data_IF_078987367390
#
_entry.id   IF_078987367390
#
_cell.length_a   1.000
_cell.length_b   1.000
_cell.length_c   1.000
_cell.angle_alpha   90.00
_cell.angle_beta   90.00
_cell.angle_gamma   90.00
#
_symmetry.space_group_name_H-M   'P 1'
#
loop_
_entity.id
_entity.type
_entity.pdbx_description
1 polymer ?
#
# COMPACT_ATOMS: atom_id res chain seq x y z
N UNK A 1 20.05 12.99 28.22
CA UNK A 1 19.03 13.09 28.92
C UNK A 1 18.18 12.42 27.73
N UNK A 2 16.95 11.91 27.66
CA UNK A 2 16.23 11.71 26.98
C UNK A 2 14.84 12.01 27.86
N UNK A 3 14.09 13.09 27.80
CA UNK A 3 13.40 13.46 28.61
C UNK A 3 12.32 12.99 27.70
N UNK A 4 11.49 12.03 28.44
CA UNK A 4 9.97 11.37 27.67
C UNK A 4 9.35 12.56 27.64
N UNK A 5 8.48 12.94 26.48
CA UNK A 5 7.67 14.25 26.84
C UNK A 5 6.86 13.64 27.68
N UNK A 6 6.32 14.70 28.63
CA UNK A 6 5.39 14.46 30.00
C UNK A 6 4.23 14.99 29.21
N UNK A 7 3.46 13.81 28.77
CA UNK A 7 2.12 13.80 28.56
C UNK A 7 1.22 12.83 29.86
N UNK A 8 1.57 13.86 30.93
CA UNK A 8 0.80 13.32 32.56
C UNK A 8 -0.69 14.00 32.29
N UNK A 9 -1.36 13.73 31.41
CA UNK A 9 -3.16 13.93 31.49
C UNK A 9 -3.51 12.98 32.35
N UNK A 10 -3.59 12.52 33.87
CA UNK A 10 -4.26 11.62 34.03
C UNK A 10 -5.52 12.32 34.63
N UNK A 11 -6.41 11.84 33.40
CA UNK A 11 -8.09 12.04 34.17
C UNK A 11 -8.34 10.98 34.77
N UNK A 12 -8.97 11.52 35.88
CA UNK A 12 -9.35 11.03 36.53
C UNK A 12 -10.51 9.63 36.68
N UNK A 13 -11.26 9.74 35.28
CA UNK A 13 -12.16 8.79 34.89
C UNK A 13 -11.81 7.09 34.81
N UNK A 14 -12.12 6.10 35.60
CA UNK A 14 -11.68 5.02 35.57
C UNK A 14 -11.56 4.58 33.70
N UNK A 15 -10.31 3.22 32.70
CA UNK A 15 -10.16 3.18 32.08
C UNK A 15 -11.22 2.35 31.15
N UNK A 16 -12.43 1.88 31.67
CA UNK A 16 -13.49 1.21 31.24
C UNK A 16 -14.53 1.88 30.91
N UNK A 17 -14.36 3.50 31.83
CA UNK A 17 -15.53 4.32 31.16
C UNK A 17 -15.15 5.29 29.98
N UNK A 18 -13.83 5.33 30.00
CA UNK A 18 -13.30 6.06 29.10
C UNK A 18 -13.42 5.55 27.42
N UNK A 19 -12.84 4.08 27.25
CA UNK A 19 -13.04 3.12 26.08
C UNK A 19 -14.36 2.92 26.02
N UNK A 20 -15.31 2.93 26.91
CA UNK A 20 -17.07 3.04 26.45
C UNK A 20 -17.77 4.21 25.80
N UNK A 21 -16.90 5.34 26.11
CA UNK A 21 -17.31 7.22 25.78
C UNK A 21 -16.71 8.06 24.35
N UNK A 22 -14.78 7.77 24.74
CA UNK A 22 -14.32 7.92 23.97
C UNK A 22 -14.13 7.47 22.39
N UNK A 23 -14.47 5.91 22.58
CA UNK A 23 -14.37 5.26 21.08
C UNK A 23 -15.63 5.04 20.46
N UNK A 24 -15.72 5.54 18.92
CA UNK A 24 -16.40 5.31 18.57
C UNK A 24 -16.50 3.65 18.03
N UNK A 25 -17.13 2.58 18.97
CA UNK A 25 -17.38 1.35 18.35
C UNK A 25 -18.08 0.99 17.09
N UNK A 26 -19.43 1.69 16.84
CA UNK A 26 -19.92 1.46 15.66
C UNK A 26 -19.20 1.82 14.47
N UNK A 27 -18.46 3.18 14.55
CA UNK A 27 -17.85 3.27 13.52
C UNK A 27 -16.64 2.42 13.26
N UNK A 28 -15.98 1.60 14.41
CA UNK A 28 -14.96 1.24 14.28
C UNK A 28 -15.52 -0.63 13.56
N UNK A 29 -16.51 -1.28 14.49
CA UNK A 29 -17.20 -2.38 13.73
C UNK A 29 -17.54 -2.33 12.40
N UNK A 30 -18.25 -1.04 11.88
CA UNK A 30 -18.67 -0.98 10.63
C UNK A 30 -17.53 -0.98 9.68
N UNK A 31 -16.33 -0.33 9.79
CA UNK A 31 -15.01 -0.54 9.12
C UNK A 31 -14.78 -1.31 9.47
N UNK A 32 -14.13 -2.11 10.00
CA UNK A 32 -13.62 -3.72 10.00
C UNK A 32 -14.37 -4.92 9.12
N UNK A 33 -15.61 -5.27 9.29
CA UNK A 33 -16.39 -5.97 8.94
C UNK A 33 -16.63 -5.29 7.38
N UNK A 34 -16.90 -3.82 6.96
CA UNK A 34 -16.82 -3.43 5.29
C UNK A 34 -15.34 -3.99 4.93
N UNK A 35 -13.98 -3.18 5.36
CA UNK A 35 -12.70 -4.02 4.79
C UNK A 35 -12.72 -5.49 5.29
N UNK A 36 -12.93 -5.75 5.82
CA UNK A 36 -13.01 -7.50 6.32
C UNK A 36 -13.75 -8.46 4.68
N UNK A 37 -14.67 -7.89 4.67
CA UNK A 37 -15.64 -8.30 3.59
C UNK A 37 -15.35 -8.07 2.57
N UNK A 38 -14.75 -7.02 2.26
CA UNK A 38 -13.88 -6.65 0.61
C UNK A 38 -12.73 -7.18 0.74
N UNK A 39 -11.42 -7.61 1.59
CA UNK A 39 -10.63 -7.99 1.11
C UNK A 39 -10.61 -9.56 1.21
N UNK A 40 -11.71 -10.24 1.90
CA UNK A 40 -12.47 -11.84 1.50
C UNK A 40 -12.63 -11.71 0.05
N UNK A 41 -13.38 -11.02 -0.24
CA UNK A 41 -14.70 -11.04 -2.10
C UNK A 41 -12.82 -11.02 -2.61
N UNK A 42 -12.25 -10.18 -2.73
CA UNK A 42 -10.80 -10.11 -3.65
C UNK A 42 -9.70 -11.20 -3.36
N UNK A 43 -9.76 -11.63 -2.17
CA UNK A 43 -8.83 -12.76 -1.57
C UNK A 43 -9.45 -13.76 -2.86
N UNK A 44 -10.95 -14.22 -2.70
CA UNK A 44 -11.40 -15.42 -3.83
C UNK A 44 -11.39 -15.05 -5.10
N UNK A 45 -11.34 -13.92 -5.64
CA UNK A 45 -11.03 -13.00 -6.92
C UNK A 45 -9.74 -13.80 -7.12
N UNK A 46 -8.65 -13.40 -6.46
CA UNK A 46 -7.16 -13.59 -6.62
C UNK A 46 -7.58 -15.29 -6.95
N UNK A 47 -7.93 -16.27 -6.38
CA UNK A 47 -7.56 -17.49 -6.72
C UNK A 47 -8.67 -18.49 -8.07
N UNK A 48 -9.38 -17.82 -7.96
CA UNK A 48 -9.97 -18.18 -9.19
C UNK A 48 -11.34 -16.93 -9.47
N UNK A 49 -11.32 -16.53 -10.81
CA UNK A 49 -12.04 -15.21 -11.50
C UNK A 49 -13.40 -16.12 -11.51
N UNK A 50 -13.20 -17.42 -11.93
CA UNK A 50 -15.16 -17.90 -11.89
C UNK A 50 -15.83 -17.39 -10.55
N UNK A 51 -14.89 -17.21 -9.55
CA UNK A 51 -15.88 -17.04 -8.16
C UNK A 51 -16.61 -15.65 -8.09
N UNK A 52 -16.06 -14.42 -9.33
CA UNK A 52 -16.96 -13.53 -9.42
C UNK A 52 -18.30 -13.61 -9.96
N UNK A 53 -18.89 -14.57 -10.04
CA UNK A 53 -20.06 -14.81 -10.45
C UNK A 53 -20.64 -15.92 -9.90
N UNK A 54 -20.40 -16.28 -8.47
CA UNK A 54 -21.17 -16.71 -7.41
C UNK A 54 -21.87 -15.45 -6.67
N UNK A 55 -22.93 -15.51 -6.57
CA UNK A 55 -23.88 -14.51 -5.88
C UNK A 55 -23.73 -14.29 -4.89
N UNK A 56 -23.07 -14.98 -3.79
CA UNK A 56 -22.68 -14.68 -2.06
C UNK A 56 -21.35 -13.60 -2.51
N UNK A 57 -20.41 -13.87 -3.36
CA UNK A 57 -19.40 -12.85 -4.15
C UNK A 57 -19.62 -11.74 -4.06
N UNK A 58 -20.92 -11.48 -4.97
CA UNK A 58 -21.78 -10.06 -5.87
C UNK A 58 -22.09 -9.63 -4.36
N UNK A 59 -22.60 -10.36 -3.46
CA UNK A 59 -23.80 -9.81 -2.56
C UNK A 59 -22.65 -9.30 -1.16
N UNK A 60 -21.62 -10.01 -1.03
CA UNK A 60 -20.69 -9.66 -0.22
C UNK A 60 -20.08 -8.12 -0.47
N UNK A 61 -19.52 -8.46 -1.80
CA UNK A 61 -18.83 -6.98 -2.27
C UNK A 61 -19.75 -6.36 -2.60
N UNK A 62 -21.25 -5.91 -2.54
CA UNK A 62 -22.35 -4.56 -2.67
C UNK A 62 -22.58 -4.45 -1.00
N UNK A 63 -22.27 -5.40 -0.37
CA UNK A 63 -22.75 -5.22 1.22
C UNK A 63 -21.41 -4.17 1.24
N UNK A 64 -19.93 -4.57 1.30
CA UNK A 64 -19.03 -3.94 1.58
C UNK A 64 -18.83 -2.08 1.05
N UNK A 65 -19.08 -2.70 -0.51
CA UNK A 65 -18.74 -1.16 -1.03
C UNK A 65 -20.26 0.08 -0.31
N UNK A 66 -21.54 -0.58 0.34
CA UNK A 66 -22.91 -0.06 0.34
C UNK A 66 -22.47 0.38 2.25
N UNK A 67 -21.53 -0.40 2.80
CA UNK A 67 -20.91 -0.02 4.35
C UNK A 67 -19.64 1.29 4.25
N UNK A 68 -18.92 0.79 3.10
CA UNK A 68 -17.35 2.19 2.86
C UNK A 68 -18.31 3.22 2.44
N UNK A 69 -19.67 3.36 1.61
CA UNK A 69 -19.87 4.64 1.33
C UNK A 69 -20.84 5.53 2.27
N UNK A 70 -21.47 4.19 3.47
CA UNK A 70 -21.72 4.75 4.81
C UNK A 70 -21.09 5.18 5.55
N UNK A 71 -19.80 4.81 5.72
CA UNK A 71 -18.91 5.18 6.72
C UNK A 71 -18.82 6.85 6.89
N UNK A 72 -18.44 7.64 6.16
CA UNK A 72 -18.38 9.06 5.53
C UNK A 72 -19.52 9.62 6.35
N UNK A 73 -20.66 9.13 5.90
CA UNK A 73 -22.02 10.10 6.23
C UNK A 73 -22.20 9.44 7.94
N UNK A 74 -21.95 8.54 8.47
CA UNK A 74 -21.92 8.31 9.83
C UNK A 74 -21.02 8.97 10.46
N UNK A 75 -19.43 8.92 10.23
CA UNK A 75 -18.41 10.13 10.74
C UNK A 75 -19.20 11.69 10.93
N UNK A 76 -19.79 11.90 9.72
CA UNK A 76 -20.13 13.31 9.50
C UNK A 76 -21.22 13.57 10.63
N UNK A 77 -21.94 12.75 10.85
CA UNK A 77 -23.16 12.75 11.73
C UNK A 77 -22.56 12.59 13.01
N UNK A 78 -21.22 11.45 13.92
CA UNK A 78 -20.84 11.43 14.96
C UNK A 78 -20.19 12.84 15.44
N UNK A 79 -19.48 13.28 13.95
CA UNK A 79 -19.27 15.12 14.29
C UNK A 79 -20.05 15.90 14.57
N UNK A 80 -21.01 16.57 13.98
CA UNK A 80 -21.75 17.34 14.13
C UNK A 80 -22.63 16.87 15.35
N UNK A 81 -22.78 15.78 15.87
CA UNK A 81 -23.52 15.32 17.45
C UNK A 81 -22.97 15.89 18.37
N UNK A 82 -21.55 16.28 18.38
CA UNK A 82 -20.15 16.31 19.47
C UNK A 82 -20.10 15.14 19.65
N UNK A 83 -20.29 13.69 19.59
CA UNK A 83 -19.77 12.36 19.96
C UNK A 83 -18.09 12.10 19.09
N UNK A 84 -17.59 11.31 19.97
CA UNK A 84 -15.68 10.97 19.52
C UNK A 84 -16.11 10.24 18.08
N UNK A 85 -15.27 10.79 17.50
CA UNK A 85 -15.28 10.22 15.57
C UNK A 85 -14.61 9.32 15.56
N UNK A 86 -14.15 8.18 15.36
CA UNK A 86 -12.85 7.41 15.01
C UNK A 86 -12.09 7.99 14.20
N UNK A 87 -12.51 8.26 13.08
CA UNK A 87 -11.73 8.93 11.80
C UNK A 87 -12.21 10.29 11.44
N UNK A 88 -12.12 11.51 12.20
CA UNK A 88 -12.60 12.80 11.42
C UNK A 88 -12.04 12.81 10.50
N UNK A 89 -13.56 13.63 9.45
CA UNK A 89 -13.51 13.81 8.02
C UNK A 89 -12.52 15.20 8.02
N UNK A 90 -12.14 15.85 8.53
CA UNK A 90 -10.96 17.19 9.12
C UNK A 90 -9.95 16.26 8.19
N UNK A 91 -9.55 15.36 8.68
CA UNK A 91 -8.18 14.55 8.26
C UNK A 91 -7.96 14.48 6.48
N UNK A 92 -9.07 13.94 6.23
CA UNK A 92 -9.40 13.55 5.00
C UNK A 92 -9.35 15.04 4.11
N UNK A 93 -9.41 16.55 4.68
CA UNK A 93 -9.25 18.04 4.12
C UNK A 93 -8.15 18.19 3.61
N UNK A 94 -6.96 17.60 4.18
CA UNK A 94 -5.63 18.38 4.49
C UNK A 94 -5.34 17.36 3.11
N UNK A 95 -5.10 18.28 2.11
CA UNK A 95 -4.23 17.63 0.53
C UNK A 95 -3.37 16.66 0.62
N UNK A 96 -2.59 17.60 1.73
CA UNK A 96 -0.86 16.60 1.96
C UNK A 96 -1.29 14.84 2.25
N UNK A 97 -2.15 15.13 3.37
CA UNK A 97 -2.58 13.71 3.67
C UNK A 97 -3.18 12.81 2.79
N UNK A 98 -4.51 13.31 2.14
CA UNK A 98 -5.12 12.28 1.35
C UNK A 98 -4.07 12.27 -0.42
N UNK A 99 -3.41 13.19 -0.50
CA UNK A 99 -2.22 12.48 -1.57
C UNK A 99 -1.13 11.48 -1.35
N UNK A 100 -0.97 11.72 0.19
CA UNK A 100 0.12 10.55 0.43
C UNK A 100 -0.76 9.29 0.86
N UNK A 101 -1.93 9.13 1.23
CA UNK A 101 -3.04 8.21 1.54
C UNK A 101 -3.02 7.57 0.00
N UNK A 102 -3.24 8.14 -1.25
CA UNK A 102 -3.41 7.88 -2.20
C UNK A 102 -2.61 6.95 -3.14
N UNK A 103 -1.43 8.03 -2.46
CA UNK A 103 0.60 7.07 -3.00
C UNK A 103 0.74 5.96 -2.78
N UNK A 104 0.42 5.72 -1.14
CA UNK A 104 1.18 4.63 -0.57
C UNK A 104 0.13 3.93 -0.80
N UNK A 105 -1.30 3.72 -0.80
CA UNK A 105 -2.27 2.72 -1.61
C UNK A 105 -1.92 1.93 -2.68
N UNK A 106 -1.40 2.70 -3.59
CA UNK A 106 -0.85 2.67 -4.74
C UNK A 106 0.68 1.83 -5.00
N UNK A 107 0.97 2.57 -4.01
CA UNK A 107 2.86 1.77 -3.79
C UNK A 107 2.63 0.61 -3.39
N UNK A 108 1.88 0.16 -2.48
CA UNK A 108 2.21 -0.62 -1.87
C UNK A 108 1.13 -2.16 -2.85
N UNK A 109 0.30 -2.13 -3.01
CA UNK A 109 -0.31 -2.22 -4.07
C UNK A 109 0.40 -2.08 -5.42
N UNK A 110 1.35 -1.69 -6.07
CA UNK A 110 2.87 -2.19 -7.02
C UNK A 110 3.90 -3.00 -6.23
N UNK A 111 3.87 -3.03 -5.27
CA UNK A 111 5.23 -3.56 -4.36
C UNK A 111 4.63 -5.29 -4.42
N UNK A 112 3.86 -5.29 -3.51
CA UNK A 112 2.90 -6.37 -3.32
C UNK A 112 2.80 -7.53 -4.28
N UNK A 113 2.36 -6.91 -5.70
CA UNK A 113 1.82 -7.41 -7.14
C UNK A 113 3.23 -8.10 -7.40
N UNK A 114 4.35 -7.22 -7.26
CA UNK A 114 5.99 -7.94 -7.87
C UNK A 114 6.29 -8.44 -6.84
N UNK A 115 6.64 -8.62 -6.02
CA UNK A 115 6.65 -9.63 -4.97
C UNK A 115 6.06 -11.33 -5.14
N UNK A 116 4.81 -11.22 -5.44
CA UNK A 116 3.85 -11.89 -5.64
C UNK A 116 3.95 -13.02 -6.63
N UNK A 117 3.94 -11.93 -8.07
CA UNK A 117 4.31 -12.63 -9.27
C UNK A 117 5.80 -13.17 -9.68
N UNK A 118 6.86 -12.56 -9.03
CA UNK A 118 8.38 -12.99 -8.59
C UNK A 118 8.26 -13.97 -8.19
N UNK A 119 7.42 -14.46 -7.19
CA UNK A 119 7.65 -15.22 -6.33
C UNK A 119 7.44 -16.59 -6.91
N UNK A 120 6.29 -16.48 -7.48
CA UNK A 120 5.67 -17.51 -8.66
C UNK A 120 6.68 -17.40 -9.91
N UNK A 121 7.04 -16.50 -10.45
CA UNK A 121 8.16 -17.14 -11.41
C UNK A 121 9.22 -17.75 -10.90
N UNK A 122 10.04 -17.60 -9.72
CA UNK A 122 11.17 -18.40 -9.53
C UNK A 122 10.39 -20.26 -9.42
N UNK A 123 9.05 -19.99 -8.34
CA UNK A 123 9.21 -21.60 -7.79
C UNK A 123 8.47 -22.12 -9.34
N UNK A 124 7.48 -21.53 -9.86
CA UNK A 124 6.39 -22.31 -10.80
C UNK A 124 7.38 -22.32 -12.17
N UNK A 125 8.02 -21.49 -12.71
CA UNK A 125 8.29 -21.31 -13.63
C UNK A 125 9.83 -21.58 -14.10
N UNK A 126 10.74 -21.07 -12.94
CA UNK A 126 12.34 -21.70 -12.79
C UNK A 126 12.27 -22.95 -12.01
N UNK A 127 11.28 -23.46 -11.37
CA UNK A 127 11.32 -24.48 -10.30
C UNK A 127 12.41 -24.54 -9.41
N UNK A 128 12.71 -23.01 -8.57
CA UNK A 128 13.67 -23.00 -7.91
C UNK A 128 13.03 -23.19 -6.37
N UNK A 129 13.50 -23.99 -5.69
CA UNK A 129 13.38 -24.00 -4.35
C UNK A 129 12.50 -23.48 -3.22
N UNK A 130 11.66 -22.73 -2.42
CA UNK A 130 11.52 -21.86 -1.35
C UNK A 130 12.51 -21.48 -0.94
N UNK A 131 13.35 -22.42 -0.67
CA UNK A 131 14.79 -21.61 0.12
C UNK A 131 15.58 -21.09 -1.41
N UNK A 132 15.41 -21.19 -2.25
CA UNK A 132 16.56 -20.49 -3.41
C UNK A 132 15.66 -19.21 -4.00
N UNK A 133 14.48 -19.67 -3.99
CA UNK A 133 13.29 -17.94 -4.25
C UNK A 133 13.73 -17.27 -3.32
N UNK A 134 13.90 -17.53 -1.90
CA UNK A 134 13.70 -16.31 -0.70
C UNK A 134 15.31 -15.73 -0.87
N UNK A 135 16.41 -16.15 -1.24
CA UNK A 135 17.70 -16.53 -0.95
C UNK A 135 18.10 -15.01 -2.05
N UNK A 136 17.10 -15.29 -3.84
CA UNK A 136 17.01 -14.31 -4.46
C UNK A 136 15.71 -13.28 -3.95
N UNK A 137 15.96 -13.12 -2.88
CA UNK A 137 14.92 -11.76 -2.69
C UNK A 137 15.94 -11.12 -1.66
N UNK A 138 17.24 -11.56 -1.07
CA UNK A 138 18.25 -10.99 -0.29
C UNK A 138 18.76 -9.10 -1.03
N UNK A 139 18.33 -9.27 -1.92
CA UNK A 139 19.05 -7.83 -2.97
C UNK A 139 17.89 -6.76 -2.44
N UNK A 140 16.38 -7.01 -2.47
CA UNK A 140 15.49 -6.66 -2.10
C UNK A 140 15.58 -5.91 -0.66
N UNK A 141 15.53 -6.88 0.55
CA UNK A 141 16.16 -6.61 1.54
C UNK A 141 17.50 -4.93 1.84
N UNK A 142 18.11 -5.69 1.05
CA UNK A 142 19.21 -4.57 0.94
C UNK A 142 19.08 -3.54 0.96
N UNK A 143 18.82 -3.36 -0.58
CA UNK A 143 18.39 -2.19 -1.18
C UNK A 143 17.13 -1.27 -0.66
N UNK A 144 16.21 -2.48 0.73
CA UNK A 144 15.16 -1.26 1.47
C UNK A 144 15.74 -0.54 2.32
N UNK A 145 16.69 -1.52 3.28
CA UNK A 145 17.37 -1.00 4.63
C UNK A 145 18.33 0.14 4.19
N UNK A 146 19.53 0.39 2.90
CA UNK A 146 19.96 1.32 2.24
C UNK A 146 18.89 2.38 1.97
N UNK A 147 17.67 2.22 1.23
CA UNK A 147 16.41 3.24 0.54
C UNK A 147 16.57 3.77 2.22
N UNK A 148 15.81 3.82 3.38
CA UNK A 148 15.17 3.75 4.83
C UNK A 148 16.49 5.08 5.28
N UNK A 149 17.97 4.63 5.13
CA UNK A 149 19.21 4.97 5.55
C UNK A 149 19.07 6.39 4.82
N UNK A 150 19.29 6.26 3.87
CA UNK A 150 19.49 7.18 2.56
C UNK A 150 18.21 8.14 2.47
N UNK A 151 16.87 7.74 3.03
CA UNK A 151 16.01 8.81 2.78
C UNK A 151 15.97 9.60 4.08
N UNK A 152 16.24 9.13 5.40
CA UNK A 152 17.07 9.54 6.58
C UNK A 152 17.62 10.64 6.71
N UNK A 153 18.78 10.26 5.94
CA UNK A 153 19.79 12.01 5.79
C UNK A 153 19.58 12.60 4.48
N UNK A 154 19.22 12.17 3.16
CA UNK A 154 18.43 13.46 2.49
C UNK A 154 16.88 14.10 2.70
N UNK A 155 16.06 13.65 3.68
CA UNK A 155 15.08 14.14 4.11
C UNK A 155 14.97 15.77 4.61
N UNK A 156 16.04 16.03 5.36
CA UNK A 156 16.45 17.03 5.84
C UNK A 156 17.35 18.39 4.79
N UNK A 157 17.79 17.66 3.60
CA UNK A 157 18.12 18.17 2.60
C UNK A 157 17.84 18.84 0.93
N UNK A 158 16.67 17.49 1.53
CA UNK A 158 15.94 17.81 0.08
C UNK A 158 14.11 17.61 0.37
N UNK A 159 13.52 18.54 -0.71
CA UNK A 159 12.13 18.37 -0.51
C UNK A 159 11.60 17.47 -0.46
N UNK A 160 10.44 16.62 0.27
CA UNK A 160 9.85 15.73 0.11
C UNK A 160 8.86 15.00 -1.00
N UNK A 161 8.61 16.01 -1.92
CA UNK A 161 7.92 16.01 -3.43
C UNK A 161 9.11 15.28 -4.56
N UNK A 162 10.45 15.91 -4.30
CA UNK A 162 11.55 15.40 -5.18
C UNK A 162 12.14 13.37 -4.84
N UNK A 163 12.41 13.45 -3.24
CA UNK A 163 12.75 12.43 -2.84
C UNK A 163 11.62 11.32 -3.55
N UNK A 164 10.50 11.78 -3.39
CA UNK A 164 9.12 10.49 -3.91
C UNK A 164 8.72 10.60 -5.18
N UNK A 165 9.18 11.35 -6.21
CA UNK A 165 9.20 11.51 -7.54
C UNK A 165 10.30 10.20 -7.56
N UNK A 166 11.61 11.15 -7.31
CA UNK A 166 12.57 10.76 -7.98
C UNK A 166 12.66 9.07 -7.88
N UNK A 167 12.10 8.55 -6.17
CA UNK A 167 12.22 6.82 -6.01
C UNK A 167 11.26 5.99 -6.62
N UNK A 168 9.75 7.08 -7.21
CA UNK A 168 8.53 5.86 -7.75
C UNK A 168 9.43 6.20 -9.30
N UNK A 169 10.12 6.81 -9.67
CA UNK A 169 10.82 6.74 -11.00
C UNK A 169 11.98 5.75 -11.17
N UNK A 170 12.23 5.45 -10.37
CA UNK A 170 13.49 4.17 -9.96
C UNK A 170 12.34 2.83 -9.36
N UNK A 171 11.46 2.90 -8.99
CA UNK A 171 10.95 1.66 -8.88
C UNK A 171 10.05 1.36 -10.54
N UNK A 172 9.54 2.56 -10.55
CA UNK A 172 9.44 1.75 -12.27
C UNK A 172 9.77 1.55 -13.32
N UNK A 173 10.94 1.14 -12.87
CA UNK A 173 11.96 0.83 -14.05
C UNK A 173 12.04 -0.97 -13.77
N UNK A 174 11.58 -1.33 -12.53
CA UNK A 174 11.52 -2.23 -11.81
C UNK A 174 10.46 -3.67 -12.66
N UNK A 175 9.19 -2.90 -12.64
CA UNK A 175 8.13 -3.93 -13.64
C UNK A 175 8.47 -4.21 -15.13
N UNK A 176 9.05 -3.40 -15.47
CA UNK A 176 9.26 -3.54 -16.96
C UNK A 176 10.31 -4.39 -17.29
N UNK A 177 11.59 -4.57 -16.40
CA UNK A 177 12.40 -5.51 -16.65
C UNK A 177 12.16 -6.82 -16.06
N UNK A 178 10.74 -6.98 -15.33
CA UNK A 178 10.43 -8.37 -15.17
C UNK A 178 9.45 -8.82 -16.31
N UNK A 179 8.81 -8.03 -16.42
CA UNK A 179 7.75 -7.98 -17.27
C UNK A 179 8.58 -8.41 -19.02
N UNK A 180 10.08 -8.30 -19.24
CA UNK A 180 10.79 -8.77 -20.54
C UNK A 180 11.54 -9.87 -20.57
N UNK A 181 11.58 -10.32 -19.08
CA UNK A 181 12.51 -12.11 -18.52
C UNK A 181 12.04 -13.32 -19.59
N UNK A 182 12.86 -13.47 -20.20
CA UNK A 182 12.58 -14.90 -20.87
C UNK A 182 13.08 -16.04 -20.13
N UNK A 183 12.26 -17.18 -20.10
CA UNK A 183 12.43 -18.73 -19.45
C UNK A 183 13.89 -18.48 -19.34
N UNK A 184 14.60 -18.91 -18.25
CA UNK A 184 16.10 -19.47 -18.18
C UNK A 184 16.95 -18.51 -18.73
N UNK A 185 16.79 -17.04 -18.58
CA UNK A 185 17.42 -15.97 -18.71
C UNK A 185 18.50 -16.09 -17.18
N UNK A 186 19.72 -15.28 -17.19
CA UNK A 186 20.68 -15.42 -16.25
C UNK A 186 20.06 -14.32 -14.83
N UNK A 187 19.77 -15.07 -13.88
CA UNK A 187 19.09 -14.17 -12.33
C UNK A 187 19.87 -12.83 -12.77
N UNK A 188 21.02 -12.65 -12.91
CA UNK A 188 21.47 -11.55 -12.81
C UNK A 188 21.49 -9.69 -13.76
N UNK A 189 21.21 -10.43 -14.88
CA UNK A 189 20.45 -9.67 -16.00
C UNK A 189 19.40 -8.72 -15.52
N UNK A 190 18.28 -9.39 -15.28
CA UNK A 190 17.19 -8.91 -15.12
C UNK A 190 16.31 -8.75 -13.87
N UNK A 191 16.00 -10.18 -13.46
CA UNK A 191 15.30 -10.51 -11.92
C UNK A 191 16.10 -9.85 -11.23
N UNK A 192 17.45 -9.82 -10.74
CA UNK A 192 17.96 -9.12 -9.77
C UNK A 192 18.39 -7.76 -9.66
N UNK A 193 17.97 -7.08 -10.90
CA UNK A 193 17.56 -5.64 -10.92
C UNK A 193 16.17 -5.46 -10.59
N UNK A 194 15.72 -5.71 -10.93
CA UNK A 194 14.24 -5.66 -10.64
C UNK A 194 13.90 -5.72 -8.98
N UNK A 195 14.28 -6.79 -8.66
CA UNK A 195 14.46 -7.28 -6.98
C UNK A 195 14.65 -6.19 -6.05
N UNK A 196 16.44 -5.57 -6.24
CA UNK A 196 16.99 -4.31 -6.22
C UNK A 196 16.48 -3.17 -6.35
N UNK A 197 15.34 -2.49 -7.54
CA UNK A 197 14.53 -1.46 -7.34
C UNK A 197 13.37 -1.57 -6.84
N UNK A 198 12.80 -2.60 -6.89
CA UNK A 198 11.65 -2.76 -6.49
C UNK A 198 11.20 -2.07 -5.25
N UNK A 199 11.93 -2.02 -3.75
CA UNK A 199 11.39 -1.79 -2.82
C UNK A 199 11.64 -0.09 -2.28
N UNK A 200 12.18 0.48 -3.42
CA UNK A 200 12.57 1.97 -3.16
C UNK A 200 11.80 3.14 -2.81
N UNK A 201 10.79 2.98 -3.57
CA UNK A 201 9.67 3.67 -3.43
C UNK A 201 8.71 3.58 -2.44
N UNK A 202 8.39 2.33 -2.02
CA UNK A 202 7.58 2.06 -1.05
C UNK A 202 8.45 2.32 0.43
N UNK A 203 9.37 2.11 0.45
CA UNK A 203 10.44 2.60 1.99
C UNK A 203 10.35 4.12 1.99
N UNK A 204 10.56 4.65 0.90
CA UNK A 204 11.33 5.95 0.77
C UNK A 204 9.67 7.20 1.28
N UNK A 205 8.45 6.34 0.40
CA UNK A 205 7.22 7.01 0.44
C UNK A 205 6.53 6.47 2.15
N UNK A 206 6.95 5.41 2.66
CA UNK A 206 6.19 5.16 4.07
C UNK A 206 7.40 5.99 4.90
N UNK A 207 8.35 6.46 5.12
CA UNK A 207 9.42 7.10 5.57
C UNK A 207 8.45 8.62 5.22
N UNK A 208 8.64 8.84 4.21
CA UNK A 208 8.49 10.46 4.12
C UNK A 208 6.92 11.00 4.23
N UNK A 209 6.20 9.71 4.59
CA UNK A 209 4.73 10.31 4.72
C UNK A 209 4.69 10.16 6.10
N UNK A 210 5.33 9.15 7.14
CA UNK A 210 5.26 8.84 8.45
C UNK A 210 5.68 10.40 9.06
N UNK A 211 6.59 11.17 8.34
CA UNK A 211 7.06 12.33 8.38
C UNK A 211 6.56 13.37 8.52
N UNK A 212 5.34 13.34 6.96
CA UNK A 212 4.33 14.24 6.33
C UNK A 212 3.58 14.67 7.69
N UNK A 213 3.27 13.57 8.47
CA UNK A 213 1.93 13.04 8.97
C UNK A 213 2.28 13.83 10.63
N UNK A 214 3.37 13.42 10.92
CA UNK A 214 4.29 14.32 12.21
C UNK A 214 4.37 15.78 12.15
N UNK A 215 4.41 16.17 11.53
CA UNK A 215 4.24 17.40 11.00
C UNK A 215 3.15 18.16 10.40
N UNK A 216 1.77 17.56 9.62
CA UNK A 216 1.02 18.29 9.34
C UNK A 216 -0.24 17.94 10.58
N UNK A 217 0.21 17.33 11.93
CA UNK A 217 -1.05 16.89 13.00
C UNK A 217 -0.16 17.33 14.07
N UNK A 218 -0.93 17.42 15.22
CA UNK A 218 -0.73 17.63 16.76
C UNK A 218 -0.35 16.46 17.40
N UNK A 219 0.33 16.16 18.67
CA UNK A 219 1.03 14.93 18.87
C UNK A 219 -0.23 13.84 19.29
N UNK A 220 -1.33 14.66 19.66
CA UNK A 220 -2.88 14.06 20.01
C UNK A 220 -3.67 13.06 19.08
N UNK A 221 -3.54 13.92 17.80
CA UNK A 221 -3.98 12.98 16.56
C UNK A 221 -2.88 12.24 15.32
N UNK A 222 -1.81 12.15 16.00
CA UNK A 222 -0.58 11.84 15.10
C UNK A 222 -0.63 9.99 15.00
N UNK A 223 -1.34 9.56 15.96
CA UNK A 223 -1.30 8.16 16.32
C UNK A 223 -2.67 7.75 15.65
N UNK A 224 -3.55 8.25 15.40
CA UNK A 224 -4.72 8.19 14.65
C UNK A 224 -4.33 8.64 13.51
N UNK A 225 -3.82 9.47 12.87
CA UNK A 225 -3.73 9.47 11.36
C UNK A 225 -2.87 8.58 11.13
N UNK A 226 -1.64 8.36 11.58
CA UNK A 226 -0.71 7.23 11.17
C UNK A 226 -1.63 5.70 11.37
N UNK A 227 -2.13 5.28 11.92
CA UNK A 227 -3.27 4.64 12.12
C UNK A 227 -4.08 4.49 10.87
N UNK A 228 -4.51 5.57 10.52
CA UNK A 228 -5.43 5.50 8.80
C UNK A 228 -4.37 5.30 7.79
N UNK A 229 -3.27 5.96 7.83
CA UNK A 229 -2.05 5.47 7.20
C UNK A 229 -1.84 4.62 6.75
N UNK A 230 -1.67 3.24 7.81
CA UNK A 230 -1.45 1.90 7.70
C UNK A 230 -2.63 1.14 7.08
N UNK A 231 -3.73 1.59 7.91
CA UNK A 231 -4.54 0.24 7.67
C UNK A 231 -5.10 0.61 5.95
N UNK A 232 -4.98 2.09 5.05
CA UNK A 232 -4.50 2.34 3.27
C UNK A 232 -3.41 1.86 2.69
N UNK A 233 -2.22 1.76 3.54
CA UNK A 233 -1.08 0.74 3.08
C UNK A 233 -1.50 -0.53 2.82
N UNK A 234 -2.44 -1.29 4.11
CA UNK A 234 -2.69 -2.93 4.18
C UNK A 234 -3.47 -3.34 3.32
N UNK A 235 -4.49 -2.11 3.31
CA UNK A 235 -5.56 -2.21 2.10
C UNK A 235 -5.26 -2.30 0.74
N UNK A 236 -4.03 -1.11 0.32
CA UNK A 236 -3.41 -1.01 -1.12
C UNK A 236 -2.60 -2.68 -1.28
N UNK A 237 -2.24 -3.15 -0.21
CA UNK A 237 -1.76 -4.31 -0.62
C UNK A 237 -2.69 -5.46 -1.01
N UNK A 238 -3.66 -5.85 -0.25
CA UNK A 238 -4.85 -6.67 -0.64
C UNK A 238 -5.24 -6.27 -2.12
N UNK A 239 -5.70 -5.18 -2.22
CA UNK A 239 -6.62 -4.78 -3.21
C UNK A 239 -5.87 -4.68 -4.76
N UNK A 240 -4.24 -3.93 -4.91
CA UNK A 240 -3.47 -4.23 -5.74
C UNK A 240 -3.23 -5.55 -6.00
N UNK A 241 -2.68 -6.62 -5.19
CA UNK A 241 -2.66 -7.89 -5.02
C UNK A 241 -4.15 -8.57 -6.22
N UNK A 242 -4.76 -8.60 -5.45
CA UNK A 242 -6.08 -9.45 -6.11
C UNK A 242 -7.05 -8.74 -7.43
N UNK A 243 -6.44 -7.06 -7.63
CA UNK A 243 -6.57 -6.65 -9.24
C UNK A 243 -5.33 -6.99 -10.21
N UNK A 244 -4.17 -7.35 -10.11
CA UNK A 244 -3.23 -7.82 -10.65
C UNK A 244 -3.67 -9.34 -10.49
N UNK A 245 -3.61 -10.50 -9.66
CA UNK A 245 -3.76 -11.62 -9.86
C UNK A 245 -5.37 -11.95 -10.66
N UNK A 246 -5.94 -10.75 -10.32
CA UNK A 246 -7.57 -11.24 -11.87
C UNK A 246 -7.15 -10.96 -13.44
N UNK A 247 -6.27 -10.49 -13.41
CA UNK A 247 -5.68 -9.94 -14.67
C UNK A 247 -4.67 -10.94 -14.94
N UNK A 248 -3.54 -11.49 -14.49
CA UNK A 248 -3.08 -12.15 -14.47
C UNK A 248 -3.78 -13.84 -14.70
N UNK A 249 -4.62 -14.37 -14.23
CA UNK A 249 -5.36 -15.66 -13.97
C UNK A 249 -5.91 -15.03 -15.72
N UNK A 250 -6.78 -13.89 -16.13
CA UNK A 250 -7.63 -13.88 -17.29
C UNK A 250 -6.69 -13.97 -18.25
N UNK A 251 -5.54 -13.19 -18.58
CA UNK A 251 -4.85 -13.66 -19.41
C UNK A 251 -4.56 -14.81 -19.81
N UNK A 252 -4.05 -15.70 -18.44
CA UNK A 252 -3.70 -16.77 -18.60
C UNK A 252 -4.66 -17.93 -19.59
N UNK A 253 -5.72 -17.51 -18.79
CA UNK A 253 -6.68 -18.79 -19.52
C UNK A 253 -7.32 -18.49 -20.56
N UNK A 254 -7.40 -17.13 -21.47
CA UNK A 254 -7.74 -16.37 -22.97
C UNK A 254 -6.59 -16.65 -23.77
N UNK A 255 -5.07 -17.33 -23.20
CA UNK A 255 -4.23 -17.44 -24.04
C UNK A 255 -4.46 -18.37 -25.72
N UNK A 256 -5.38 -19.10 -25.05
CA UNK A 256 -5.23 -20.37 -26.14
C UNK A 256 -4.33 -21.28 -26.17
N UNK A 257 -3.35 -21.05 -25.06
CA UNK A 257 -1.61 -21.54 -24.86
C UNK A 257 -2.18 -23.35 -24.51
N UNK A 258 -1.79 -24.49 -24.66
CA UNK A 258 -1.53 -25.33 -24.65
C UNK A 258 -0.91 -26.18 -23.18
N UNK A 259 0.24 -25.43 -23.58
CA UNK A 259 1.20 -25.31 -22.69
C UNK A 259 1.10 -24.77 -21.26
N UNK A 260 0.96 -25.50 -20.23
CA UNK A 260 0.84 -24.61 -19.31
C UNK A 260 1.67 -23.66 -18.64
N UNK A 261 2.97 -23.58 -18.89
CA UNK A 261 4.32 -22.71 -18.39
C UNK A 261 4.04 -21.36 -19.21
N UNK A 262 3.62 -21.61 -20.33
CA UNK A 262 3.99 -20.40 -21.81
C UNK A 262 2.22 -19.30 -21.44
N UNK A 263 1.57 -20.24 -21.01
CA UNK A 263 -0.21 -19.65 -20.43
C UNK A 263 0.44 -18.66 -19.32
N UNK A 264 1.02 -19.39 -18.28
CA UNK A 264 1.08 -18.67 -16.64
C UNK A 264 2.53 -17.85 -17.25
N UNK A 265 3.33 -17.73 -18.07
CA UNK A 265 4.64 -16.59 -18.41
C UNK A 265 3.46 -15.39 -18.99
N UNK A 266 2.46 -15.72 -19.87
CA UNK A 266 2.03 -14.35 -20.14
C UNK A 266 1.28 -13.81 -19.65
N UNK A 267 0.28 -14.60 -18.84
CA UNK A 267 -0.29 -13.72 -17.46
C UNK A 267 0.86 -13.24 -16.77
N UNK A 268 1.84 -13.85 -16.36
CA UNK A 268 2.96 -12.67 -15.31
C UNK A 268 3.21 -11.42 -16.27
N UNK A 269 3.30 -11.45 -17.58
CA UNK A 269 4.02 -10.57 -18.15
C UNK A 269 2.59 -9.20 -18.13
N UNK A 270 1.24 -9.85 -18.19
CA UNK A 270 0.53 -8.80 -18.07
C UNK A 270 0.28 -8.36 -16.96
N UNK A 271 0.67 -9.26 -15.77
CA UNK A 271 0.89 -8.29 -14.49
C UNK A 271 1.41 -7.47 -14.47
N UNK A 272 2.97 -7.73 -14.68
CA UNK A 272 4.02 -6.71 -14.69
C UNK A 272 3.74 -5.63 -15.63
N UNK A 273 3.15 -5.56 -16.52
CA UNK A 273 2.62 -4.63 -16.99
C UNK A 273 1.76 -3.72 -16.54
N UNK A 274 0.80 -4.49 -15.68
CA UNK A 274 -0.44 -3.60 -15.28
C UNK A 274 0.38 -3.19 -13.75
N UNK A 275 1.49 -3.46 -13.14
CA UNK A 275 2.11 -2.82 -12.40
C UNK A 275 3.27 -1.90 -12.82
N UNK A 276 3.68 -2.02 -13.58
CA UNK A 276 4.20 -0.70 -14.70
C UNK A 276 3.02 0.46 -14.57
N UNK A 277 2.12 -0.22 -15.24
CA UNK A 277 0.89 0.98 -15.52
C UNK A 277 0.68 1.96 -13.88
N UNK A 278 0.46 0.91 -12.77
CA UNK A 278 0.26 1.46 -11.55
C UNK A 278 1.80 2.45 -11.15
N UNK A 279 2.66 2.13 -11.33
CA UNK A 279 4.04 2.66 -10.53
C UNK A 279 3.90 4.27 -11.81
N UNK A 280 3.31 4.15 -13.03
CA UNK A 280 3.52 5.25 -13.70
C UNK A 280 2.21 6.34 -13.12
N UNK A 281 1.12 5.96 -12.49
CA UNK A 281 0.09 6.27 -11.95
C UNK A 281 1.02 6.96 -10.59
N UNK A 282 1.22 6.04 -10.01
CA UNK A 282 2.06 6.78 -8.38
C UNK A 282 2.80 7.98 -8.38
N UNK A 283 3.60 7.88 -9.69
CA UNK A 283 4.58 8.75 -10.06
C UNK A 283 3.16 10.28 -10.59
N UNK A 284 2.84 10.08 -11.01
CA UNK A 284 1.69 11.35 -11.41
C UNK A 284 1.17 11.54 -10.00
N UNK A 285 0.17 10.69 -9.27
CA UNK A 285 -0.54 11.25 -8.07
C UNK A 285 0.82 11.93 -7.29
N UNK A 286 1.91 11.63 -7.07
CA UNK A 286 2.48 11.91 -6.30
C UNK A 286 3.36 13.55 -6.69
N UNK A 287 3.17 13.59 -8.01
CA UNK A 287 4.22 14.94 -8.65
C UNK A 287 3.12 16.18 -8.87
N UNK A 288 1.56 15.71 -9.27
CA UNK A 288 0.40 16.51 -8.72
C UNK A 288 0.03 16.64 -7.67
N UNK A 289 0.09 15.68 -6.13
CA UNK A 289 -0.60 15.83 -4.91
C UNK A 289 0.68 16.68 -4.04
N UNK A 290 1.77 16.41 -3.90
CA UNK A 290 2.46 17.08 -3.64
C UNK A 290 3.40 18.36 -4.28
N UNK A 291 2.36 18.91 -4.75
CA UNK A 291 2.96 19.95 -5.71
C UNK A 291 2.98 21.44 -4.48
N UNK A 292 2.83 21.33 -3.45
CA UNK A 292 2.90 22.17 -2.10
C UNK A 292 3.56 21.12 -0.59
N UNK A 293 4.14 20.08 -0.94
CA UNK A 293 5.10 19.83 -0.05
C UNK A 293 6.45 20.52 -0.13
N UNK A 294 6.98 21.54 1.19
CA UNK A 294 8.09 22.34 1.79
C UNK A 294 8.96 20.94 1.94
N UNK A 295 10.02 21.66 2.26
CA UNK A 295 11.30 21.13 3.06
C UNK A 295 10.75 20.56 4.30
N UNK A 296 10.34 19.43 4.87
CA UNK A 296 9.83 18.81 6.31
C UNK A 296 11.02 18.68 7.03
N UNK A 297 10.93 19.15 8.38
CA UNK A 297 12.45 19.27 8.77
C UNK A 297 13.29 20.63 9.27
N UNK A 298 12.92 21.38 8.70
CA UNK A 298 13.52 22.70 9.43
C UNK A 298 12.91 23.24 10.43
N UNK A 299 13.36 23.05 11.45
CA UNK A 299 13.31 24.18 12.48
C UNK A 299 12.81 25.19 12.45
N UNK A 300 11.36 25.95 12.45
CA UNK A 300 10.96 27.17 12.51
C UNK A 300 11.71 27.60 13.67
N UNK A 301 12.58 28.38 13.65
CA UNK A 301 13.37 29.11 14.43
C UNK A 301 12.37 30.67 15.11
#
# INVERSE_FOLDING_TARGET
IWSLPSVYTVSERKWTTRLRHEIDWVGAATMSVALGMLLYVLAMISSSYKRLDDPANIVLLTIAIVLLAAFPFWMDYQVKHGRPALIPNSLWRNRSFTSVCIAVFLCWASLNGIEYFTTLYFQKVEGLSALQSSLSFLPHVVMGVAANIITGILIAKVKVRTLAVVSALITMVAAPLMATVDVGENYWLAPFWAMFLSPVNPDVLFTVSNLVISDAYPPEMQSLAGGVFNEVAQFGNSVGLAITAAIAASVTEHSGITAREEALMKGYRAAFWTIFASCTTVTVVVWLGLKKGGIVGRKQD
#
